data_IF_702483648764
#
_entry.id   IF_702483648764
#
_cell.length_a   1.000
_cell.length_b   1.000
_cell.length_c   1.000
_cell.angle_alpha   90.00
_cell.angle_beta   90.00
_cell.angle_gamma   90.00
#
_symmetry.space_group_name_H-M   'P 1'
#
loop_
_entity.id
_entity.type
_entity.pdbx_description
1 polymer ?
#
# COMPACT_ATOMS: atom_id res chain seq x y z
N UNK A 1 9.87 -4.36 14.54
CA UNK A 1 9.18 -3.18 13.61
C UNK A 1 9.55 -3.34 12.52
N UNK A 2 9.09 -3.65 11.47
CA UNK A 2 9.79 -2.74 9.89
C UNK A 2 10.04 -1.70 9.69
N UNK A 3 10.59 -1.58 8.58
CA UNK A 3 11.69 0.15 8.33
C UNK A 3 9.96 0.50 7.60
N UNK A 4 9.22 1.12 8.29
CA UNK A 4 8.27 1.80 7.31
C UNK A 4 8.56 2.74 6.56
N UNK A 5 9.86 3.58 6.50
CA UNK A 5 10.22 4.20 5.30
C UNK A 5 11.10 3.35 3.89
N UNK A 6 11.72 2.34 4.60
CA UNK A 6 11.93 1.28 3.45
C UNK A 6 10.86 0.51 2.97
N UNK A 7 9.53 0.60 3.49
CA UNK A 7 9.11 -0.39 2.78
C UNK A 7 8.21 0.75 1.82
N UNK A 8 7.70 1.84 2.31
CA UNK A 8 7.81 2.76 1.64
C UNK A 8 7.94 2.82 0.25
N UNK A 9 9.28 2.95 0.26
CA UNK A 9 10.38 3.56 -1.09
C UNK A 9 10.29 1.95 -1.95
N UNK A 10 10.44 0.61 -1.04
CA UNK A 10 9.94 -0.46 -2.44
C UNK A 10 8.74 -0.31 -2.92
N UNK A 11 7.61 -0.24 -2.51
CA UNK A 11 6.21 0.05 -3.39
C UNK A 11 6.30 1.09 -3.72
N UNK A 12 7.01 2.40 -3.66
CA UNK A 12 6.68 3.44 -4.67
C UNK A 12 7.86 2.89 -5.71
N UNK A 13 9.00 2.31 -5.89
CA UNK A 13 9.89 1.73 -7.02
C UNK A 13 8.82 0.52 -7.71
N UNK A 14 8.46 0.06 -7.07
CA UNK A 14 7.38 -1.08 -8.10
C UNK A 14 6.56 -0.34 -8.65
N UNK A 15 5.80 0.62 -7.89
CA UNK A 15 4.53 1.43 -8.92
C UNK A 15 4.97 1.85 -9.64
N UNK A 16 6.29 2.69 -9.82
CA UNK A 16 6.81 3.60 -10.56
C UNK A 16 7.21 2.43 -11.83
N UNK A 17 7.75 1.56 -11.45
CA UNK A 17 8.26 -0.21 -12.61
C UNK A 17 6.76 -0.19 -13.43
N UNK A 18 5.79 -0.23 -12.21
CA UNK A 18 4.66 -0.96 -13.15
C UNK A 18 3.68 0.47 -14.43
N UNK A 19 4.48 1.75 -13.94
CA UNK A 19 3.64 2.44 -14.60
C UNK A 19 2.31 3.39 -13.82
N UNK A 20 2.21 3.29 -12.90
CA UNK A 20 1.20 3.68 -11.96
C UNK A 20 1.57 4.73 -10.88
N UNK A 21 2.77 5.51 -11.30
CA UNK A 21 3.23 6.63 -10.15
C UNK A 21 2.26 8.02 -10.12
N UNK A 22 1.48 8.47 -11.16
CA UNK A 22 0.87 9.16 -11.51
C UNK A 22 -0.54 9.02 -10.99
N UNK A 23 -0.66 7.83 -10.69
CA UNK A 23 -2.14 7.35 -10.36
C UNK A 23 -2.14 7.19 -9.10
N UNK A 24 -1.30 6.11 -8.31
CA UNK A 24 -1.62 6.00 -6.83
C UNK A 24 0.15 6.53 -5.91
N UNK A 25 -0.31 6.64 -4.78
CA UNK A 25 -0.05 7.33 -4.10
C UNK A 25 0.55 6.77 -2.63
N UNK A 26 1.44 6.53 -2.22
CA UNK A 26 1.93 5.14 -1.00
C UNK A 26 2.22 6.13 0.15
N UNK A 27 1.51 5.73 0.94
CA UNK A 27 2.10 6.51 2.58
C UNK A 27 2.25 4.99 3.29
N UNK A 28 2.81 5.15 4.07
CA UNK A 28 3.97 4.24 5.45
C UNK A 28 4.14 4.56 6.39
N UNK A 29 2.92 3.93 7.69
CA UNK A 29 3.11 4.72 8.93
C UNK A 29 3.14 3.81 9.89
N UNK A 30 4.01 3.91 10.56
CA UNK A 30 3.97 2.74 12.24
C UNK A 30 2.73 2.37 12.70
N UNK A 31 2.27 1.88 13.10
CA UNK A 31 1.07 1.13 13.71
C UNK A 31 1.32 0.25 14.83
N UNK A 32 1.29 0.90 16.30
CA UNK A 32 1.66 -0.02 17.26
C UNK A 32 3.09 -0.14 17.39
N UNK A 33 3.25 -1.33 18.01
CA UNK A 33 4.26 -1.85 18.06
C UNK A 33 5.73 -2.47 17.08
N UNK A 34 4.46 -3.35 16.44
CA UNK A 34 4.73 -4.35 15.52
C UNK A 34 4.74 -4.40 13.97
N UNK A 35 4.17 -3.17 13.42
CA UNK A 35 3.60 -3.45 11.80
C UNK A 35 3.71 -2.20 11.77
N UNK A 36 3.90 -1.62 9.95
CA UNK A 36 3.43 -0.68 9.34
C UNK A 36 2.53 -0.77 8.73
N UNK A 37 1.33 0.51 8.59
CA UNK A 37 0.49 0.39 8.04
C UNK A 37 0.45 1.24 6.64
N UNK A 38 0.45 0.37 5.49
CA UNK A 38 1.39 0.97 3.87
C UNK A 38 -0.40 1.57 3.13
N UNK A 39 -0.44 2.85 3.44
CA UNK A 39 -1.86 3.14 2.56
C UNK A 39 -1.38 3.27 1.26
N UNK A 40 -2.17 3.23 0.38
CA UNK A 40 -2.39 3.39 -1.06
C UNK A 40 -3.39 3.97 -1.36
N UNK A 41 -2.99 5.60 -1.80
CA UNK A 41 -4.38 6.52 -2.02
C UNK A 41 -4.80 6.25 -3.86
N UNK A 42 -5.46 6.60 -4.44
CA UNK A 42 -5.62 6.06 -5.97
C UNK A 42 -6.65 7.41 -6.04
N UNK A 43 -5.22 8.06 -6.80
CA UNK A 43 -6.09 9.11 -7.62
C UNK A 43 -6.96 9.16 -8.69
N UNK A 44 -7.15 8.01 -9.55
CA UNK A 44 -7.94 7.30 -10.76
C UNK A 44 -8.90 6.55 -10.35
N UNK A 45 -10.14 7.14 -10.75
CA UNK A 45 -11.52 5.75 -10.35
C UNK A 45 -11.26 4.48 -10.90
N UNK A 46 -10.39 3.73 -11.81
CA UNK A 46 -10.47 2.55 -12.24
C UNK A 46 -8.61 2.03 -12.23
N UNK A 47 -8.39 1.40 -10.86
CA UNK A 47 -7.32 0.75 -11.03
C UNK A 47 -7.55 -1.16 -10.69
N UNK A 48 -7.14 -1.54 -11.90
CA UNK A 48 -7.39 -2.97 -11.28
C UNK A 48 -6.67 -3.94 -10.18
N UNK A 49 -7.60 -4.19 -9.42
CA UNK A 49 -7.18 -5.06 -8.50
C UNK A 49 -6.02 -6.10 -8.35
N UNK A 50 -5.69 -6.31 -9.28
CA UNK A 50 -4.51 -7.26 -9.80
C UNK A 50 -2.64 -6.50 -9.13
N UNK A 51 -3.10 -4.90 -9.38
CA UNK A 51 -1.76 -4.03 -9.31
C UNK A 51 -2.10 -4.22 -7.25
N UNK A 52 -2.71 -4.12 -6.80
CA UNK A 52 -2.61 -4.44 -5.62
C UNK A 52 -1.72 -5.76 -5.12
N UNK A 53 -2.86 -6.85 -5.87
CA UNK A 53 -1.98 -8.01 -5.60
C UNK A 53 -0.37 -7.97 -5.72
N UNK A 54 -0.04 -7.57 -6.84
CA UNK A 54 1.02 -7.60 -7.50
C UNK A 54 2.36 -7.01 -5.88
N UNK A 55 1.89 -5.87 -5.59
CA UNK A 55 2.44 -5.10 -4.26
C UNK A 55 2.68 -5.91 -2.92
N UNK A 56 1.47 -6.89 -2.66
CA UNK A 56 1.03 -8.13 -1.76
C UNK A 56 2.39 -8.73 -2.34
N UNK A 57 2.15 -9.73 -3.12
CA UNK A 57 3.20 -10.88 -3.47
C UNK A 57 4.45 -10.00 -3.62
N UNK A 58 5.40 -8.97 -3.90
CA UNK A 58 6.09 -8.37 -3.99
C UNK A 58 6.97 -8.09 -2.61
N UNK A 59 5.84 -7.99 -1.53
CA UNK A 59 5.95 -7.74 -0.11
C UNK A 59 6.55 -8.66 0.17
N UNK A 60 5.73 -9.84 -0.01
CA UNK A 60 5.55 -11.28 0.72
C UNK A 60 6.97 -11.92 0.17
N UNK A 61 7.21 -11.73 -0.78
CA UNK A 61 8.61 -12.59 -1.74
C UNK A 61 10.08 -11.64 -1.00
N UNK A 62 9.85 -10.56 -0.52
CA UNK A 62 10.90 -9.49 0.53
C UNK A 62 10.68 -10.67 2.03
N UNK A 63 9.42 -10.68 2.54
CA UNK A 63 9.81 -11.51 3.58
C UNK A 63 8.78 -10.93 4.62
N UNK A 64 8.28 -10.02 3.95
CA UNK A 64 7.37 -9.55 4.73
C UNK A 64 5.96 -10.32 4.67
N UNK A 65 5.18 -10.39 5.80
CA UNK A 65 3.95 -10.82 5.66
C UNK A 65 2.99 -9.95 5.86
N UNK A 66 1.56 -9.73 5.27
CA UNK A 66 0.72 -8.92 5.13
C UNK A 66 -0.59 -9.38 5.72
N UNK A 67 -1.43 -8.97 6.85
CA UNK A 67 -2.02 -9.72 7.23
C UNK A 67 -3.91 -8.72 6.95
N UNK A 68 -3.44 -7.57 6.65
CA UNK A 68 -4.43 -7.11 6.49
C UNK A 68 -5.02 -6.05 4.94
N UNK A 69 -5.62 -6.36 3.86
CA UNK A 69 -5.84 -6.00 2.55
C UNK A 69 -6.94 -5.26 2.44
N UNK A 70 -7.68 -3.69 3.39
CA UNK A 70 -8.68 -3.67 3.59
C UNK A 70 -8.62 -2.32 2.09
N UNK A 71 -9.84 -2.20 1.72
CA UNK A 71 -10.06 -1.32 0.47
C UNK A 71 -11.48 0.04 1.55
N UNK A 72 -10.62 1.27 1.65
CA UNK A 72 -11.44 2.13 2.16
C UNK A 72 -11.87 3.47 1.55
N UNK A 73 -13.11 2.99 1.15
CA UNK A 73 -13.92 4.02 0.29
C UNK A 73 -14.37 5.28 1.76
N UNK A 74 -14.04 6.24 1.38
CA UNK A 74 -14.70 7.48 2.39
C UNK A 74 -15.33 7.83 2.05
N UNK A 75 -16.62 7.03 1.57
CA UNK A 75 -17.81 7.53 1.26
C UNK A 75 -18.69 8.57 1.91
N UNK A 76 -18.09 9.07 3.10
CA UNK A 76 -18.74 10.42 3.52
C UNK A 76 -17.41 11.80 3.17
N UNK A 77 -16.77 11.35 2.42
CA UNK A 77 -15.92 12.41 1.71
C UNK A 77 -15.71 12.09 0.56
N UNK A 78 -17.01 12.60 -0.81
CA UNK A 78 -16.84 12.22 -2.39
C UNK A 78 -15.60 12.69 -2.92
N UNK A 79 -14.69 13.46 -2.04
CA UNK A 79 -13.52 14.34 -3.28
C UNK A 79 -11.93 13.24 -2.57
N UNK A 80 -12.48 12.43 -1.44
CA UNK A 80 -11.31 11.98 -1.11
C UNK A 80 -10.77 10.53 -2.19
N UNK A 81 -9.96 10.64 -2.20
CA UNK A 81 -9.34 8.94 -3.37
C UNK A 81 -9.79 7.65 -2.64
N UNK A 82 -9.83 7.01 -3.15
CA UNK A 82 -10.09 5.64 -2.56
C UNK A 82 -8.51 5.49 -2.39
N UNK A 83 -9.05 4.59 -0.63
CA UNK A 83 -7.50 4.10 -0.44
C UNK A 83 -7.21 2.72 -0.12
N UNK A 84 -6.28 1.92 -0.38
CA UNK A 84 -6.29 0.42 0.15
C UNK A 84 -5.09 0.32 0.97
N UNK A 85 -5.30 0.01 2.09
CA UNK A 85 -4.46 -0.25 3.44
C UNK A 85 -3.57 -1.78 3.38
N UNK A 86 -2.72 -1.86 3.53
CA UNK A 86 -1.69 -3.16 4.15
C UNK A 86 -1.15 -3.09 5.61
N UNK A 87 -1.60 -4.00 6.00
CA UNK A 87 -0.78 -3.84 7.53
C UNK A 87 0.41 -5.31 7.47
N UNK A 88 1.69 -4.56 7.25
CA UNK A 88 2.89 -5.50 7.07
C UNK A 88 4.21 -5.18 8.00
N UNK A 89 4.17 -6.48 8.43
CA UNK A 89 4.97 -6.72 9.24
C UNK A 89 6.43 -7.81 9.26
N UNK A 90 7.13 -7.62 9.70
CA UNK A 90 8.51 -8.98 9.50
C UNK A 90 8.27 -9.60 11.50
N UNK A 91 8.46 -11.19 11.04
CA UNK A 91 8.38 -12.17 12.70
C UNK A 91 9.90 -11.83 12.70
#
# INVERSE_FOLDING_TARGET
MPDCEAIKGEVEELIRKMGFEDDLKVNAVPFGDKFCAVDIDVKRPFIRMSVFEAIKDYLQARGYRVSAADVFSRCHIPEAPLQFRMNVYKD
#
